data_IF_543903806555
#
_entry.id   IF_543903806555
#
_cell.length_a   1.000
_cell.length_b   1.000
_cell.length_c   1.000
_cell.angle_alpha   90.00
_cell.angle_beta   90.00
_cell.angle_gamma   90.00
#
_symmetry.space_group_name_H-M   'P 1'
#
loop_
_entity.id
_entity.type
_entity.pdbx_description
1 polymer ?
#
# COMPACT_ATOMS: atom_id res chain seq x y z
N UNK A 1 -9.85 -11.92 -29.90
CA UNK A 1 -9.64 -12.97 -28.91
C UNK A 1 -9.52 -12.07 -27.33
N UNK A 2 -9.77 -12.64 -26.33
CA UNK A 2 -9.65 -11.91 -24.94
C UNK A 2 -8.32 -11.66 -24.29
N UNK A 3 -7.76 -10.81 -24.76
CA UNK A 3 -6.91 -10.27 -23.77
C UNK A 3 -6.79 -9.45 -22.52
N UNK A 4 -5.53 -9.64 -21.48
CA UNK A 4 -6.15 -9.22 -20.83
C UNK A 4 -4.48 -8.92 -20.19
N UNK A 5 -4.97 -7.23 -19.40
CA UNK A 5 -3.20 -6.67 -19.19
C UNK A 5 -2.75 -6.14 -17.76
N UNK A 6 -2.57 -6.84 -17.27
CA UNK A 6 -1.70 -6.51 -15.35
C UNK A 6 -0.47 -5.54 -15.55
N UNK A 7 -0.53 -4.36 -15.02
CA UNK A 7 0.38 -3.44 -15.25
C UNK A 7 0.67 -2.66 -13.63
N UNK A 8 1.57 -3.19 -12.97
CA UNK A 8 2.05 -2.57 -11.56
C UNK A 8 3.30 -1.51 -11.42
N UNK A 9 3.02 -0.17 -11.31
CA UNK A 9 3.95 0.89 -11.03
C UNK A 9 4.19 0.63 -9.66
N UNK A 10 5.83 0.09 -9.62
CA UNK A 10 6.60 0.59 -8.56
C UNK A 10 7.12 1.85 -8.50
N UNK A 11 8.23 2.02 -7.42
CA UNK A 11 8.67 3.42 -7.81
C UNK A 11 10.13 2.97 -8.52
N UNK A 12 10.82 1.94 -8.55
CA UNK A 12 11.60 1.97 -10.17
C UNK A 12 11.52 1.49 -10.84
N UNK A 13 10.25 0.33 -11.40
CA UNK A 13 9.96 -0.29 -12.40
C UNK A 13 8.19 -0.17 -12.52
N UNK A 14 7.67 -0.06 -13.81
CA UNK A 14 6.35 -0.29 -14.47
C UNK A 14 6.78 -1.89 -14.70
N UNK A 15 5.94 -2.88 -14.27
CA UNK A 15 5.79 -4.17 -14.60
C UNK A 15 4.52 -4.61 -15.59
N UNK A 16 4.76 -4.99 -16.89
CA UNK A 16 3.26 -4.97 -17.72
C UNK A 16 3.36 -6.73 -18.00
N UNK A 17 2.38 -7.23 -17.72
CA UNK A 17 2.45 -8.49 -17.91
C UNK A 17 0.54 -8.47 -18.95
N UNK A 18 1.02 -9.10 -20.56
CA UNK A 18 -0.18 -9.18 -21.14
C UNK A 18 -0.04 -10.89 -21.54
N UNK A 19 -1.47 -11.30 -20.97
CA UNK A 19 -2.35 -12.21 -21.46
C UNK A 19 -3.18 -12.88 -22.38
N UNK A 20 -2.81 -13.92 -23.36
CA UNK A 20 -3.67 -14.14 -24.15
C UNK A 20 -4.35 -15.40 -24.06
N UNK A 21 -5.72 -15.20 -25.00
CA UNK A 21 -6.28 -16.45 -24.84
C UNK A 21 -6.08 -17.81 -24.43
N UNK A 22 -5.52 -18.23 -25.10
CA UNK A 22 -5.06 -19.54 -24.53
C UNK A 22 -3.95 -19.84 -23.11
N UNK A 23 -4.03 -18.68 -22.37
CA UNK A 23 -3.51 -18.90 -21.19
C UNK A 23 -1.97 -18.51 -20.78
N UNK A 24 -1.26 -18.14 -21.91
CA UNK A 24 0.31 -17.78 -22.43
C UNK A 24 0.26 -16.27 -22.48
N UNK A 25 1.08 -15.59 -21.63
CA UNK A 25 1.32 -14.57 -20.89
C UNK A 25 2.74 -14.10 -21.60
N UNK A 26 2.84 -12.71 -22.03
CA UNK A 26 4.47 -12.18 -22.43
C UNK A 26 4.40 -11.03 -21.36
N UNK A 27 5.92 -10.52 -20.51
CA UNK A 27 6.14 -9.59 -19.90
C UNK A 27 6.85 -8.58 -20.66
N UNK A 28 7.11 -7.38 -19.84
CA UNK A 28 8.35 -6.37 -20.04
C UNK A 28 8.17 -5.52 -18.82
N UNK A 29 9.54 -5.28 -18.55
CA UNK A 29 10.18 -3.84 -17.18
C UNK A 29 10.27 -2.87 -18.56
N UNK A 30 9.80 -1.75 -17.19
CA UNK A 30 10.17 -0.21 -18.42
C UNK A 30 10.12 0.56 -16.95
N UNK A 31 10.91 1.29 -17.12
CA UNK A 31 11.12 2.56 -15.92
C UNK A 31 10.05 3.40 -15.56
N UNK A 32 9.91 3.50 -14.14
CA UNK A 32 8.99 4.49 -13.78
C UNK A 32 8.66 5.23 -13.87
N UNK A 33 7.84 6.21 -14.68
CA UNK A 33 7.56 8.19 -14.88
C UNK A 33 7.09 8.08 -13.95
N UNK A 34 7.69 8.57 -13.25
CA UNK A 34 7.01 9.34 -11.92
C UNK A 34 6.00 10.20 -11.72
N UNK A 35 6.12 11.51 -12.77
CA UNK A 35 5.42 12.51 -12.98
C UNK A 35 4.20 11.84 -14.29
N UNK A 36 4.00 10.90 -15.19
CA UNK A 36 3.17 10.35 -15.90
C UNK A 36 3.39 9.17 -16.05
N UNK A 37 3.72 8.58 -15.00
CA UNK A 37 2.92 6.82 -14.90
C UNK A 37 2.35 6.10 -16.02
N UNK A 38 1.19 6.47 -17.00
CA UNK A 38 0.69 6.40 -17.97
C UNK A 38 1.35 5.66 -18.77
N UNK A 39 2.58 6.98 -19.28
CA UNK A 39 3.25 6.68 -20.01
C UNK A 39 3.75 5.25 -20.11
N UNK A 40 4.80 5.39 -18.80
CA UNK A 40 5.42 3.69 -18.66
C UNK A 40 4.56 2.51 -19.29
N UNK A 41 3.55 2.55 -18.20
CA UNK A 41 2.38 1.49 -18.69
C UNK A 41 2.70 1.81 -20.58
N UNK A 42 2.09 2.74 -21.02
CA UNK A 42 1.56 3.03 -22.49
C UNK A 42 2.72 2.31 -23.45
N UNK A 43 4.59 2.52 -22.80
CA UNK A 43 5.31 2.13 -23.80
C UNK A 43 5.64 0.71 -23.44
N UNK A 44 5.49 -0.23 -21.93
CA UNK A 44 5.76 -0.99 -21.90
C UNK A 44 4.48 -1.93 -22.78
N UNK A 45 3.09 -2.12 -22.84
CA UNK A 45 1.96 -2.37 -23.82
C UNK A 45 2.80 -2.60 -25.27
N UNK A 46 2.85 -1.15 -25.35
CA UNK A 46 3.89 -0.99 -26.80
C UNK A 46 4.57 -2.02 -27.44
N UNK A 47 5.09 -2.39 -26.33
CA UNK A 47 6.83 -2.99 -26.82
C UNK A 47 6.41 -4.55 -26.67
N UNK A 48 5.66 -5.18 -25.67
CA UNK A 48 4.96 -6.33 -26.01
C UNK A 48 3.93 -6.78 -27.15
N UNK A 49 3.22 -5.39 -27.17
CA UNK A 49 2.22 -5.52 -28.28
C UNK A 49 3.13 -5.98 -29.89
N UNK A 50 4.07 -5.43 -29.74
CA UNK A 50 4.82 -4.92 -31.04
C UNK A 50 6.20 -6.09 -31.07
N UNK A 51 6.50 -6.94 -29.91
CA UNK A 51 7.51 -7.93 -30.08
C UNK A 51 6.22 -9.24 -30.23
N UNK A 52 4.82 -9.48 -29.76
CA UNK A 52 4.04 -10.31 -29.72
C UNK A 52 2.85 -10.55 -31.15
N UNK A 53 3.03 -9.27 -31.82
CA UNK A 53 2.24 -9.10 -32.87
C UNK A 53 0.37 -9.07 -32.46
N UNK A 54 0.50 -8.56 -31.04
CA UNK A 54 -0.59 -8.48 -30.60
C UNK A 54 -1.53 -7.40 -31.06
N UNK A 55 -2.37 -7.56 -31.32
CA UNK A 55 -3.51 -6.14 -31.91
C UNK A 55 -4.11 -6.15 -30.24
N UNK A 56 -3.97 -4.72 -30.11
CA UNK A 56 -4.46 -3.97 -28.99
C UNK A 56 -6.27 -3.69 -28.80
N UNK A 57 -6.47 -3.90 -29.75
CA UNK A 57 -8.40 -3.73 -30.12
C UNK A 57 -8.66 -5.04 -29.62
N UNK A 58 -8.21 -6.03 -29.45
CA UNK A 58 -8.65 -7.41 -28.68
C UNK A 58 -8.19 -7.42 -27.15
N UNK A 59 -7.93 -6.42 -26.35
CA UNK A 59 -7.63 -6.43 -25.08
C UNK A 59 -9.66 -5.65 -24.70
N UNK A 60 -10.07 -7.02 -23.85
CA UNK A 60 -10.59 -6.91 -22.71
C UNK A 60 -10.79 -6.33 -21.49
N UNK A 61 -9.65 -6.30 -21.29
CA UNK A 61 -9.66 -6.01 -19.77
C UNK A 61 -8.07 -5.44 -18.99
N UNK A 62 -7.98 -4.44 -18.58
CA UNK A 62 -6.40 -3.87 -17.97
C UNK A 62 -6.88 -3.71 -16.57
N UNK A 63 -5.96 -4.08 -15.54
CA UNK A 63 -6.11 -3.99 -14.08
C UNK A 63 -4.37 -3.61 -13.80
N UNK A 64 -4.70 -2.23 -13.26
CA UNK A 64 -3.69 -1.54 -13.05
C UNK A 64 -3.47 -1.35 -11.29
N UNK A 65 -2.45 -1.78 -10.52
CA UNK A 65 -1.95 -1.45 -9.67
C UNK A 65 -0.48 -0.43 -8.95
N UNK A 66 -0.53 0.60 -8.18
CA UNK A 66 0.81 1.13 -8.16
C UNK A 66 0.98 1.65 -6.75
N UNK A 67 2.41 1.58 -6.29
CA UNK A 67 2.75 1.89 -4.71
C UNK A 67 2.48 3.37 -4.80
N UNK A 68 2.62 4.20 -5.84
CA UNK A 68 2.71 5.78 -5.94
C UNK A 68 1.74 6.00 -4.86
N UNK A 69 0.84 5.74 -3.97
CA UNK A 69 0.09 6.41 -3.28
C UNK A 69 0.85 6.18 -1.84
N UNK A 70 1.39 5.28 -1.58
CA UNK A 70 1.66 4.02 -0.31
C UNK A 70 3.16 5.14 -0.84
N UNK A 71 3.81 5.39 -1.58
CA UNK A 71 5.50 6.43 -1.25
C UNK A 71 5.02 7.98 -0.84
N UNK A 72 4.12 8.11 -1.58
CA UNK A 72 3.56 9.62 -1.13
C UNK A 72 3.15 10.38 -0.10
N UNK A 73 2.43 8.97 0.61
CA UNK A 73 2.46 8.90 2.04
C UNK A 73 3.33 8.91 3.08
N UNK A 74 4.53 8.24 2.94
CA UNK A 74 5.83 7.72 3.71
C UNK A 74 6.37 8.90 3.27
N UNK A 75 6.62 9.53 2.14
CA UNK A 75 7.44 11.02 1.80
C UNK A 75 6.78 12.02 2.25
N UNK A 76 5.76 12.08 2.02
CA UNK A 76 4.84 12.90 2.52
C UNK A 76 4.47 14.41 1.57
N UNK A 77 4.41 13.61 0.13
CA UNK A 77 3.91 14.51 -1.27
C UNK A 77 2.49 14.40 -1.27
N UNK A 78 1.69 14.54 -0.20
CA UNK A 78 0.58 14.17 -0.69
C UNK A 78 0.26 15.61 -0.85
N UNK A 79 -1.26 15.77 -1.48
CA UNK A 79 -2.50 17.26 -1.49
C UNK A 79 -1.91 17.84 -0.11
N UNK A 80 -1.90 19.12 -0.18
CA UNK A 80 -2.65 19.89 0.91
C UNK A 80 -4.16 19.95 1.59
N UNK A 81 -4.37 19.13 2.60
CA UNK A 81 -5.22 18.64 2.85
C UNK A 81 -6.25 19.05 4.40
N UNK A 82 -7.42 19.40 4.12
CA UNK A 82 -8.56 20.23 5.77
C UNK A 82 -8.80 18.80 5.86
N UNK A 83 -8.75 18.86 7.16
CA UNK A 83 -9.67 17.70 7.77
C UNK A 83 -10.94 18.36 8.30
N UNK A 84 -12.27 18.17 8.13
CA UNK A 84 -13.55 18.66 8.89
C UNK A 84 -13.87 17.09 9.98
N UNK A 85 -13.95 17.27 11.07
CA UNK A 85 -14.62 16.35 11.99
C UNK A 85 -15.67 17.22 12.46
N UNK A 86 -16.27 16.59 13.82
CA UNK A 86 -17.50 17.34 14.67
C UNK A 86 -16.37 17.87 16.11
N UNK A 87 -17.04 19.10 16.37
CA UNK A 87 -16.97 19.67 17.47
C UNK A 87 -16.42 19.19 18.59
N UNK A 88 -15.34 19.58 19.16
CA UNK A 88 -14.48 19.18 20.12
C UNK A 88 -13.97 17.94 19.94
N UNK A 89 -13.70 17.31 19.00
CA UNK A 89 -12.99 15.94 18.05
C UNK A 89 -11.63 16.19 17.10
N UNK A 90 -11.72 17.69 17.19
CA UNK A 90 -10.58 18.12 16.84
C UNK A 90 -8.85 17.56 16.36
N UNK A 91 -8.47 17.55 17.69
CA UNK A 91 -7.37 16.53 18.44
C UNK A 91 -7.61 14.98 18.71
N UNK A 92 -8.19 14.19 17.46
CA UNK A 92 -8.66 13.02 17.97
C UNK A 92 -7.03 12.42 17.00
N UNK A 93 -7.00 12.78 15.95
CA UNK A 93 -5.92 12.29 15.32
C UNK A 93 -4.25 12.67 16.37
N UNK A 94 -4.38 13.43 16.87
CA UNK A 94 -3.11 13.73 17.41
C UNK A 94 -3.13 12.85 18.89
N UNK A 95 -4.31 12.54 19.15
CA UNK A 95 -4.38 11.53 20.75
C UNK A 95 -4.57 10.06 20.07
N UNK A 96 -4.94 9.89 18.83
CA UNK A 96 -4.68 8.57 18.24
C UNK A 96 -5.28 7.56 19.53
N UNK A 97 -5.12 6.26 19.44
CA UNK A 97 -5.59 4.80 20.30
C UNK A 97 -4.44 4.27 21.06
N UNK A 98 -3.85 5.02 21.29
CA UNK A 98 -2.85 4.70 22.55
C UNK A 98 -2.00 3.74 21.94
N UNK A 99 -1.90 2.76 20.67
CA UNK A 99 -1.79 2.43 20.01
C UNK A 99 0.19 2.55 19.63
N UNK A 100 1.28 1.59 20.60
CA UNK A 100 2.45 1.66 20.17
C UNK A 100 3.05 0.56 19.64
N UNK A 101 3.58 1.11 18.09
CA UNK A 101 4.70 0.14 17.72
C UNK A 101 5.77 -0.10 18.49
N UNK A 102 6.28 0.50 18.74
CA UNK A 102 7.90 -0.02 19.83
C UNK A 102 6.79 0.01 21.30
N UNK A 103 5.97 -1.34 22.04
CA UNK A 103 5.39 -1.45 22.63
C UNK A 103 6.57 -1.09 24.56
N UNK A 104 7.49 -1.51 24.08
CA UNK A 104 8.67 -1.68 25.45
C UNK A 104 9.56 0.03 25.35
N UNK A 105 9.46 0.65 24.30
CA UNK A 105 10.07 2.19 24.35
C UNK A 105 8.86 3.03 25.29
N UNK A 106 9.49 3.60 26.40
CA UNK A 106 9.24 4.34 26.87
C UNK A 106 9.05 6.10 26.45
N UNK A 107 10.70 6.15 25.52
CA UNK A 107 10.52 7.53 25.17
C UNK A 107 10.19 7.28 23.36
N UNK A 108 9.00 6.82 23.06
CA UNK A 108 8.69 6.51 21.61
C UNK A 108 8.30 7.39 21.08
N UNK A 109 9.02 8.12 20.04
CA UNK A 109 8.62 8.95 19.18
C UNK A 109 7.70 8.89 18.57
N UNK A 110 5.80 9.14 18.88
CA UNK A 110 4.98 9.16 17.03
C UNK A 110 4.68 10.05 16.66
N UNK A 111 4.97 9.17 15.21
CA UNK A 111 4.93 9.52 14.08
C UNK A 111 3.90 11.25 14.17
N UNK A 112 4.70 12.31 13.55
CA UNK A 112 3.73 13.23 13.34
C UNK A 112 2.52 13.55 12.08
N UNK A 113 1.33 14.00 13.38
CA UNK A 113 -0.04 13.70 11.61
C UNK A 113 0.43 14.15 10.57
N UNK A 114 -0.35 13.34 9.62
CA UNK A 114 -0.74 13.83 8.02
C UNK A 114 -1.16 15.50 8.12
N UNK A 115 -1.58 15.66 8.96
CA UNK A 115 -2.81 16.90 8.75
C UNK A 115 -2.42 17.99 10.21
N UNK A 116 -1.64 18.28 9.67
CA UNK A 116 -1.38 19.73 11.03
C UNK A 116 -3.06 20.09 11.93
N UNK A 117 -2.31 20.41 12.96
CA UNK A 117 -3.51 20.64 13.92
C UNK A 117 -4.47 22.22 13.41
N UNK A 118 -3.59 23.24 12.58
CA UNK A 118 -4.25 23.97 12.45
C UNK A 118 -4.96 24.16 10.78
N UNK A 119 -4.82 22.55 9.92
CA UNK A 119 -5.49 22.04 9.28
C UNK A 119 -6.75 21.56 9.50
N UNK A 120 -7.09 21.45 10.66
CA UNK A 120 -8.45 20.80 11.52
C UNK A 120 -9.42 21.58 11.89
N UNK A 121 -10.23 21.56 11.27
CA UNK A 121 -11.38 22.03 11.33
C UNK A 121 -12.66 21.09 11.63
N UNK A 122 -13.78 22.02 12.66
CA UNK A 122 -14.68 21.42 13.03
C UNK A 122 -16.08 22.16 12.69
N UNK A 123 -17.03 21.66 13.09
CA UNK A 123 -18.38 22.22 12.54
C UNK A 123 -19.36 21.67 14.12
N UNK A 124 -20.29 22.46 14.30
CA UNK A 124 -21.28 22.18 15.33
C UNK A 124 -22.06 20.95 14.85
N UNK A 125 -21.75 19.91 15.07
CA UNK A 125 -23.04 19.15 14.92
C UNK A 125 -22.78 17.64 15.68
N UNK A 126 -23.83 16.79 15.92
CA UNK A 126 -23.55 15.53 16.85
C UNK A 126 -24.45 14.96 16.78
N UNK A 127 -24.10 13.40 16.42
CA UNK A 127 -25.22 11.97 16.68
C UNK A 127 -24.75 11.32 17.74
N UNK A 128 -25.66 10.73 18.52
CA UNK A 128 -25.20 9.57 19.27
C UNK A 128 -24.66 8.17 18.76
N UNK A 129 -24.47 7.09 19.49
CA UNK A 129 -24.22 5.55 18.91
C UNK A 129 -25.42 4.94 18.00
N UNK A 130 -26.34 5.40 18.20
CA UNK A 130 -27.63 5.32 17.56
C UNK A 130 -27.94 5.81 16.02
N UNK A 131 -26.92 7.18 15.94
CA UNK A 131 -27.43 8.01 14.57
C UNK A 131 -28.46 9.06 14.95
N UNK A 132 -28.82 8.92 16.64
CA UNK A 132 -30.10 10.34 17.07
C UNK A 132 -29.42 11.55 16.78
N UNK A 133 -29.43 12.73 16.74
CA UNK A 133 -29.54 14.11 16.53
C UNK A 133 -29.22 14.07 17.93
N UNK A 134 -28.20 14.70 18.84
CA UNK A 134 -28.35 15.48 19.65
C UNK A 134 -27.49 17.01 19.95
N UNK A 135 -27.04 17.21 18.24
CA UNK A 135 -26.95 18.67 18.18
C UNK A 135 -26.96 18.79 16.66
N UNK A 136 -27.86 19.48 16.43
CA UNK A 136 -28.02 20.11 14.90
C UNK A 136 -27.00 20.25 14.06
N UNK A 137 -26.74 20.04 12.97
CA UNK A 137 -26.39 20.01 12.11
C UNK A 137 -25.97 21.78 11.95
N UNK A 138 -24.81 22.40 12.16
CA UNK A 138 -24.93 23.96 12.14
C UNK A 138 -24.31 24.63 10.02
N UNK A 139 -25.71 24.49 9.95
CA UNK A 139 -25.54 24.95 8.53
C UNK A 139 -24.91 26.18 8.11
N UNK A 140 -24.87 27.56 8.66
CA UNK A 140 -24.27 28.73 8.69
C UNK A 140 -22.95 28.57 9.16
N UNK A 141 -22.36 27.53 9.46
CA UNK A 141 -20.89 27.58 10.60
C UNK A 141 -20.39 26.83 9.26
N UNK A 142 -21.27 25.53 8.24
CA UNK A 142 -20.45 24.61 7.38
C UNK A 142 -20.40 25.82 6.08
N UNK A 143 -21.31 26.46 6.12
CA UNK A 143 -20.86 27.29 4.43
C UNK A 143 -19.97 28.47 4.81
N UNK A 144 -19.40 29.24 6.28
CA UNK A 144 -18.84 29.83 6.59
C UNK A 144 -17.14 28.77 6.40
N UNK A 145 -17.40 28.22 6.78
CA UNK A 145 -16.11 26.76 6.57
C UNK A 145 -15.47 26.64 5.61
N UNK A 146 -16.64 26.13 4.34
CA UNK A 146 -16.75 25.84 3.08
C UNK A 146 -15.52 27.17 2.53
N UNK A 147 -16.35 28.42 2.63
CA UNK A 147 -15.63 29.62 2.09
C UNK A 147 -14.37 29.55 2.62
N UNK A 148 -13.99 29.94 3.84
CA UNK A 148 -12.52 29.50 4.13
C UNK A 148 -11.58 28.37 3.51
N UNK A 149 -12.18 27.29 3.62
CA UNK A 149 -11.38 26.16 3.12
C UNK A 149 -11.19 26.85 0.96
N UNK A 150 -11.84 27.14 0.54
CA UNK A 150 -11.55 27.99 -0.60
C UNK A 150 -10.98 29.13 -0.95
N UNK A 151 -10.44 29.85 0.25
CA UNK A 151 -9.16 30.71 0.44
C UNK A 151 -8.41 30.44 0.83
N UNK A 152 -8.03 29.13 1.39
CA UNK A 152 -6.89 28.96 2.26
C UNK A 152 -6.00 28.04 1.24
N UNK A 153 -6.21 27.60 0.23
CA UNK A 153 -5.70 27.01 -0.99
C UNK A 153 -5.75 25.37 -0.63
N UNK A 154 -6.48 24.95 -0.20
CA UNK A 154 -6.44 23.44 0.21
C UNK A 154 -6.60 22.45 -1.29
N UNK A 155 -5.93 21.60 -1.63
CA UNK A 155 -5.70 20.57 -2.69
C UNK A 155 -7.32 19.30 -2.11
N UNK A 156 -7.23 19.13 -0.99
CA UNK A 156 -8.37 17.99 -0.59
C UNK A 156 -9.08 18.85 0.99
N UNK A 157 -9.92 17.49 0.86
CA UNK A 157 -10.81 18.19 2.26
C UNK A 157 -11.27 16.51 2.83
N UNK A 158 -10.92 15.76 3.68
CA UNK A 158 -11.37 15.13 4.40
C UNK A 158 -12.74 15.33 5.11
N UNK A 159 -13.07 14.71 5.45
CA UNK A 159 -14.57 14.91 6.02
C UNK A 159 -14.74 13.61 7.05
N UNK A 160 -14.98 13.52 8.29
CA UNK A 160 -15.24 12.64 9.32
C UNK A 160 -16.11 13.34 10.20
N UNK A 161 -17.13 12.94 10.88
CA UNK A 161 -18.14 13.00 11.44
C UNK A 161 -18.27 11.87 12.60
N UNK A 162 -18.30 12.27 14.19
CA UNK A 162 -18.79 10.94 14.90
C UNK A 162 -20.18 10.23 14.58
N UNK A 163 -19.75 9.20 14.51
CA UNK A 163 -21.27 8.30 14.40
C UNK A 163 -21.93 8.08 12.74
N UNK A 164 -20.66 8.96 11.74
CA UNK A 164 -21.34 9.00 10.42
C UNK A 164 -21.65 7.50 9.60
N UNK A 165 -21.48 6.56 10.27
CA UNK A 165 -21.35 4.90 9.97
C UNK A 165 -22.60 4.56 10.09
N UNK A 166 -23.08 5.31 11.04
CA UNK A 166 -24.61 4.84 11.43
C UNK A 166 -25.87 6.01 10.57
N UNK A 167 -25.45 7.03 10.70
CA UNK A 167 -26.14 8.02 10.17
C UNK A 167 -25.17 9.05 9.28
N UNK A 168 -25.14 8.92 7.78
CA UNK A 168 -24.46 9.80 7.03
C UNK A 168 -24.94 11.31 7.00
N UNK A 169 -25.95 11.41 7.06
CA UNK A 169 -26.62 12.45 6.55
C UNK A 169 -25.91 13.88 6.48
N UNK A 170 -25.54 14.44 8.05
CA UNK A 170 -24.49 15.10 7.76
C UNK A 170 -23.32 15.26 6.62
N UNK A 171 -22.55 13.80 7.23
CA UNK A 171 -21.60 14.42 6.11
C UNK A 171 -21.77 14.40 4.89
N UNK A 172 -22.71 13.71 4.51
CA UNK A 172 -23.56 14.17 3.06
C UNK A 172 -23.83 14.91 2.95
N UNK A 173 -24.73 15.89 3.47
CA UNK A 173 -24.83 17.27 3.92
C UNK A 173 -23.74 18.01 3.64
N UNK A 174 -22.21 17.89 4.34
CA UNK A 174 -21.31 18.79 4.38
C UNK A 174 -20.75 18.54 2.61
N UNK A 175 -20.61 17.60 2.78
CA UNK A 175 -20.19 16.73 1.23
C UNK A 175 -21.10 17.79 0.45
N UNK A 176 -22.26 18.04 0.13
CA UNK A 176 -23.38 18.25 -0.56
C UNK A 176 -22.40 19.96 -1.24
N UNK A 177 -22.55 20.72 0.64
CA UNK A 177 -21.69 21.93 0.04
C UNK A 177 -20.14 22.09 -0.25
N UNK A 178 -19.68 20.57 -0.49
CA UNK A 178 -17.91 20.88 -0.92
C UNK A 178 -18.02 19.93 -2.21
N UNK A 179 -19.04 18.89 -2.85
CA UNK A 179 -18.54 18.07 -3.54
C UNK A 179 -20.08 17.90 -4.72
N UNK A 180 -20.16 17.88 -5.86
CA UNK A 180 -19.60 17.78 -6.32
C UNK A 180 -17.62 17.28 -6.93
N UNK A 181 -18.38 15.66 -6.13
CA UNK A 181 -17.69 14.62 -6.85
C UNK A 181 -16.13 13.95 -5.65
N UNK A 182 -16.53 12.47 -5.96
CA UNK A 182 -16.11 11.70 -4.51
C UNK A 182 -14.60 10.99 -4.68
N UNK A 183 -14.16 10.46 -3.54
CA UNK A 183 -13.49 9.24 -3.52
C UNK A 183 -13.40 8.62 -2.18
N UNK A 184 -13.15 7.00 -1.83
CA UNK A 184 -12.85 6.50 -0.24
C UNK A 184 -11.88 5.85 -0.47
N UNK A 185 -11.45 5.72 0.89
CA UNK A 185 -10.00 5.21 1.18
C UNK A 185 -9.52 3.64 1.32
N UNK A 186 -8.78 3.05 1.23
CA UNK A 186 -7.86 1.41 1.57
C UNK A 186 -6.76 1.76 2.32
N UNK A 187 -6.86 0.51 3.65
CA UNK A 187 -5.58 0.70 4.39
C UNK A 187 -4.35 -0.21 4.16
N UNK A 188 -3.19 0.07 4.28
CA UNK A 188 -2.03 -0.55 4.12
C UNK A 188 -0.87 -0.36 4.42
N UNK A 189 -0.42 -1.78 4.75
CA UNK A 189 1.44 -1.64 5.89
C UNK A 189 2.67 -2.02 4.28
N UNK A 190 2.77 -0.90 4.17
CA UNK A 190 4.20 -1.34 3.65
C UNK A 190 5.83 -1.40 4.65
N UNK A 191 6.53 -1.88 3.70
CA UNK A 191 7.72 -2.36 4.79
C UNK A 191 9.04 -1.38 4.32
N UNK A 192 9.34 -0.72 4.19
CA UNK A 192 9.94 0.63 3.63
C UNK A 192 11.79 0.14 3.52
N UNK A 193 12.09 -0.89 2.75
CA UNK A 193 13.78 -1.33 2.19
C UNK A 193 13.52 -2.24 0.70
N UNK A 194 13.83 -1.07 0.23
CA UNK A 194 13.71 -1.81 -1.50
C UNK A 194 15.00 -1.77 -1.80
N UNK A 195 15.52 -2.01 -3.30
CA UNK A 195 16.55 -2.20 -3.96
C UNK A 195 17.01 -0.64 -4.13
N UNK A 196 16.15 0.27 -4.43
CA UNK A 196 16.24 1.78 -4.17
C UNK A 196 16.92 2.54 -2.91
N UNK A 197 16.74 1.58 -1.56
CA UNK A 197 16.83 2.52 -0.34
C UNK A 197 18.09 2.40 0.19
N UNK A 198 18.33 4.14 0.46
CA UNK A 198 19.94 4.38 0.32
C UNK A 198 20.63 4.08 1.62
N UNK A 199 21.74 3.67 1.29
CA UNK A 199 23.00 2.96 2.64
C UNK A 199 23.69 4.41 3.14
N UNK A 200 23.69 4.31 3.95
CA UNK A 200 24.13 5.16 4.69
C UNK A 200 24.72 5.04 6.89
N UNK A 201 25.71 6.04 7.22
CA UNK A 201 26.38 5.56 8.52
C UNK A 201 26.04 6.48 9.32
N UNK A 202 25.67 5.96 10.22
CA UNK A 202 25.18 7.38 11.27
C UNK A 202 26.48 7.68 11.95
N UNK A 203 26.02 9.02 13.52
CA UNK A 203 26.90 9.17 13.75
C UNK A 203 27.40 8.55 15.01
N UNK A 204 26.87 6.77 15.07
CA UNK A 204 28.03 5.77 16.02
C UNK A 204 28.00 4.59 15.24
N UNK A 205 28.72 5.22 14.03
CA UNK A 205 29.25 4.06 13.15
C UNK A 205 28.60 3.27 12.89
N UNK A 206 27.05 3.16 13.29
CA UNK A 206 26.44 2.03 12.31
C UNK A 206 26.05 2.30 10.87
N UNK A 207 25.40 1.22 10.12
CA UNK A 207 25.14 0.88 8.82
C UNK A 207 23.52 1.69 8.93
N UNK A 208 23.10 2.49 8.10
CA UNK A 208 21.57 2.35 8.01
C UNK A 208 21.01 2.31 6.79
N UNK A 209 20.02 1.80 6.33
CA UNK A 209 19.03 1.39 5.19
C UNK A 209 18.05 2.24 5.26
N UNK A 210 17.42 3.43 4.50
CA UNK A 210 16.94 4.18 4.40
C UNK A 210 16.35 5.34 5.33
N UNK A 211 15.39 5.53 5.70
CA UNK A 211 14.10 6.10 5.17
C UNK A 211 14.00 6.37 3.47
N UNK A 212 14.96 7.29 3.39
CA UNK A 212 15.50 7.76 1.94
C UNK A 212 15.54 6.48 0.84
N UNK A 213 15.01 6.96 -0.35
CA UNK A 213 15.49 5.96 -1.40
C UNK A 213 15.68 7.06 -2.79
N UNK A 214 16.52 6.13 -3.55
CA UNK A 214 17.18 6.84 -4.94
C UNK A 214 16.02 6.73 -5.73
N UNK A 215 15.06 5.77 -6.06
CA UNK A 215 13.29 5.57 -6.79
C UNK A 215 14.34 5.05 -8.37
N UNK A 216 14.15 5.92 -9.16
CA UNK A 216 14.31 5.34 -10.76
C UNK A 216 15.23 6.24 -11.06
N UNK A 217 14.81 7.78 -10.59
CA UNK A 217 15.64 8.91 -10.96
C UNK A 217 16.36 9.83 -9.81
N UNK A 218 17.27 9.93 -9.29
CA UNK A 218 18.79 9.75 -10.15
C UNK A 218 18.98 8.21 -10.01
N UNK A 219 18.27 7.30 -9.22
CA UNK A 219 18.23 5.87 -8.91
C UNK A 219 19.69 5.15 -8.45
N UNK A 220 20.01 4.16 -7.70
CA UNK A 220 21.05 3.47 -7.81
C UNK A 220 22.42 3.81 -8.40
N UNK A 221 23.63 4.39 -7.98
CA UNK A 221 24.66 4.90 -8.84
C UNK A 221 25.30 3.50 -9.89
N UNK A 222 25.05 2.27 -9.61
CA UNK A 222 24.96 1.31 -10.47
C UNK A 222 24.24 1.40 -11.62
N UNK A 223 23.12 2.24 -12.05
CA UNK A 223 22.05 2.45 -13.13
C UNK A 223 23.22 3.57 -14.66
N UNK A 224 24.08 4.12 -13.48
CA UNK A 224 24.93 5.11 -14.44
C UNK A 224 23.91 6.53 -14.46
N UNK A 225 23.03 7.36 -13.98
CA UNK A 225 21.88 8.20 -14.69
C UNK A 225 22.30 8.80 -13.73
N UNK A 226 23.45 9.11 -13.10
CA UNK A 226 23.82 10.27 -11.65
C UNK A 226 23.34 9.84 -10.49
N UNK A 227 22.96 8.85 -10.11
CA UNK A 227 23.12 8.67 -8.43
C UNK A 227 24.32 8.64 -8.00
N UNK A 228 24.40 8.89 -6.83
CA UNK A 228 25.73 9.11 -6.29
C UNK A 228 26.30 8.31 -5.07
N UNK A 229 24.48 8.33 -4.37
CA UNK A 229 24.27 7.66 -2.60
C UNK A 229 24.59 5.95 -3.06
N UNK A 230 25.07 5.28 -2.06
CA UNK A 230 25.16 3.75 -2.09
C UNK A 230 23.54 3.58 -1.72
N UNK A 231 23.24 2.37 -2.55
CA UNK A 231 22.31 1.64 -2.43
C UNK A 231 21.60 0.53 -2.19
N UNK A 232 20.87 -0.29 -1.57
CA UNK A 232 20.54 -1.84 -2.05
C UNK A 232 21.36 -2.52 -2.92
N UNK A 233 20.77 -1.54 -4.10
CA UNK A 233 20.85 -2.25 -5.47
C UNK A 233 22.30 -2.56 -5.73
N UNK A 234 23.00 -1.61 -5.20
CA UNK A 234 24.50 -1.30 -5.94
C UNK A 234 25.16 -2.19 -4.56
N UNK A 235 24.83 -2.69 -3.50
CA UNK A 235 25.50 -3.79 -2.77
C UNK A 235 25.14 -4.92 -3.48
N UNK A 236 24.20 -5.56 -3.99
CA UNK A 236 23.34 -6.39 -4.61
C UNK A 236 24.41 -6.60 -6.18
N UNK A 237 24.80 -5.65 -6.95
CA UNK A 237 25.51 -5.44 -7.75
C UNK A 237 27.28 -5.87 -7.24
N UNK A 238 27.44 -5.65 -6.31
CA UNK A 238 28.81 -5.75 -5.69
C UNK A 238 29.01 -6.75 -5.32
N UNK A 239 28.13 -8.12 -4.72
CA UNK A 239 27.92 -8.96 -4.35
C UNK A 239 27.89 -9.92 -5.35
N UNK A 240 27.35 -9.65 -6.39
CA UNK A 240 27.63 -10.25 -7.56
C UNK A 240 26.01 -11.34 -7.92
N UNK A 241 24.84 -10.79 -7.07
CA UNK A 241 23.56 -10.83 -6.87
C UNK A 241 22.63 -10.43 -8.01
N UNK A 242 23.30 -9.74 -8.49
CA UNK A 242 22.86 -8.97 -9.63
C UNK A 242 23.99 -8.38 -10.56
N UNK A 243 23.89 -9.55 -12.04
CA UNK A 243 24.97 -9.43 -13.20
C UNK A 243 24.57 -8.65 -14.42
N UNK A 244 24.76 -7.86 -14.43
CA UNK A 244 24.78 -6.72 -16.22
C UNK A 244 24.65 -7.01 -16.99
N UNK A 245 24.58 -8.57 -17.36
CA UNK A 245 24.36 -9.40 -18.29
C UNK A 245 23.24 -9.86 -18.46
N UNK A 246 22.09 -9.93 -17.33
CA UNK A 246 21.07 -11.01 -17.32
C UNK A 246 20.49 -9.59 -16.77
N UNK A 247 20.34 -8.54 -16.72
CA UNK A 247 19.34 -7.37 -15.78
C UNK A 247 18.46 -7.82 -16.51
N UNK A 248 17.24 -7.64 -15.94
CA UNK A 248 15.94 -7.57 -16.57
C UNK A 248 15.66 -6.13 -17.41
N UNK A 249 16.21 -5.22 -16.89
CA UNK A 249 15.94 -3.70 -17.66
C UNK A 249 16.68 -3.55 -19.00
N UNK A 250 16.60 -3.72 -20.34
CA UNK A 250 17.40 -3.91 -21.46
C UNK A 250 17.88 -2.46 -20.93
N UNK A 251 17.34 -1.50 -21.22
CA UNK A 251 17.50 -0.08 -21.34
C UNK A 251 18.47 0.67 -20.61
N UNK A 252 19.31 -0.53 -19.05
CA UNK A 252 20.10 -0.06 -18.17
C UNK A 252 21.69 -0.77 -18.31
N UNK A 253 22.63 -0.07 -18.55
CA UNK A 253 23.71 -1.41 -18.32
C UNK A 253 24.36 -1.19 -16.77
N UNK A 254 24.08 -1.90 -16.17
CA UNK A 254 24.52 -2.11 -14.54
C UNK A 254 26.18 -1.71 -14.91
N UNK A 255 26.82 -0.68 -13.41
CA UNK A 255 27.83 -0.37 -14.22
C UNK A 255 28.88 -1.04 -12.55
N UNK A 256 29.20 -1.95 -12.41
CA UNK A 256 29.49 -2.89 -11.12
C UNK A 256 30.60 -1.36 -10.30
N UNK A 257 31.36 -0.87 -11.42
CA UNK A 257 32.77 -0.13 -11.28
C UNK A 257 31.47 1.27 -10.49
N UNK A 258 30.92 2.03 -10.89
CA UNK A 258 29.96 2.79 -9.92
C UNK A 258 29.39 2.02 -8.64
N UNK A 259 29.04 1.30 -8.63
CA UNK A 259 28.57 0.44 -7.40
C UNK A 259 29.51 0.38 -6.44
N UNK A 260 31.04 0.32 -6.88
CA UNK A 260 31.84 0.39 -5.54
C UNK A 260 32.10 1.07 -5.33
N UNK A 261 32.15 2.57 -6.54
CA UNK A 261 32.77 4.15 -5.74
C UNK A 261 31.71 4.15 -4.65
N UNK A 262 30.37 4.23 -4.79
CA UNK A 262 29.23 4.28 -4.29
C UNK A 262 29.36 3.98 -2.86
N UNK A 263 29.44 2.66 -2.96
CA UNK A 263 29.65 1.34 -1.67
C UNK A 263 30.86 2.46 -0.64
N UNK A 264 32.21 2.24 -1.15
CA UNK A 264 32.94 3.21 -0.90
C UNK A 264 32.97 4.38 -0.22
N UNK A 265 32.51 5.15 -0.86
CA UNK A 265 31.96 6.49 -0.72
C UNK A 265 31.17 7.19 1.07
N UNK A 266 30.02 6.19 0.56
CA UNK A 266 28.92 6.10 1.75
C UNK A 266 29.04 5.35 2.98
N UNK A 267 30.00 4.40 2.70
CA UNK A 267 29.99 3.08 4.22
C UNK A 267 31.50 3.14 4.09
N UNK A 268 31.93 2.45 3.07
CA UNK A 268 33.80 1.80 3.11
C UNK A 268 34.35 2.75 3.41
N UNK A 269 34.63 4.08 2.96
CA UNK A 269 35.21 5.41 3.85
C UNK A 269 35.51 5.75 5.04
N UNK A 270 33.87 5.68 5.63
CA UNK A 270 33.65 6.11 7.25
C UNK A 270 34.28 4.82 8.13
N UNK A 271 33.93 3.74 7.70
CA UNK A 271 34.07 2.49 8.64
C UNK A 271 35.33 2.02 8.44
N UNK A 272 36.01 2.17 7.67
CA UNK A 272 37.38 1.57 7.02
C UNK A 272 37.08 0.10 6.80
N UNK A 273 36.26 -0.05 5.57
CA UNK A 273 35.71 -1.51 4.73
C UNK A 273 36.37 -1.12 2.95
N UNK A 274 36.37 -2.73 2.54
CA UNK A 274 36.54 -2.64 1.28
C UNK A 274 34.78 -2.41 0.80
N UNK A 275 34.98 -1.93 -0.57
CA UNK A 275 33.44 -2.13 -0.96
C UNK A 275 32.75 -3.47 -0.71
N UNK A 276 33.67 -4.54 -1.16
CA UNK A 276 32.87 -5.34 -0.78
C UNK A 276 32.39 -6.07 0.58
N UNK A 277 33.02 -5.46 1.04
CA UNK A 277 32.39 -5.69 3.06
C UNK A 277 31.49 -4.97 3.11
N UNK A 278 31.27 -3.41 2.42
CA UNK A 278 31.07 -2.86 2.56
C UNK A 278 29.47 -2.86 2.27
N UNK A 279 29.38 -3.41 1.18
CA UNK A 279 28.17 -4.33 0.50
C UNK A 279 27.86 -5.38 1.13
N UNK A 280 28.88 -6.10 1.76
CA UNK A 280 28.04 -7.31 2.64
C UNK A 280 27.76 -7.00 3.82
N UNK A 281 27.84 -5.48 4.36
CA UNK A 281 27.39 -5.15 5.72
C UNK A 281 26.09 -4.41 5.41
N UNK A 282 25.91 -3.80 4.37
CA UNK A 282 24.76 -2.60 3.58
C UNK A 282 23.54 -4.04 3.00
N UNK A 283 23.41 -5.41 2.74
CA UNK A 283 23.35 -6.44 2.88
C UNK A 283 22.86 -7.10 4.02
N UNK A 284 23.66 -7.34 4.70
CA UNK A 284 23.05 -7.83 6.03
C UNK A 284 21.86 -7.50 7.03
N UNK A 285 21.98 -5.55 6.80
CA UNK A 285 21.48 -5.12 7.51
C UNK A 285 20.20 -4.44 6.70
N UNK A 286 19.78 -4.49 5.85
CA UNK A 286 18.71 -5.02 5.32
C UNK A 286 17.70 -6.02 5.38
N UNK A 287 18.44 -7.09 5.31
CA UNK A 287 17.97 -8.51 5.74
C UNK A 287 17.57 -8.68 6.70
N UNK A 288 17.88 -8.36 7.93
CA UNK A 288 17.94 -7.82 9.27
C UNK A 288 16.60 -7.07 9.84
N UNK A 289 16.43 -5.78 9.00
CA UNK A 289 15.23 -5.16 8.81
C UNK A 289 13.86 -5.74 8.27
N UNK A 290 14.17 -6.37 7.19
CA UNK A 290 12.95 -7.04 6.34
C UNK A 290 12.24 -8.52 7.23
N UNK A 291 13.25 -9.04 7.84
CA UNK A 291 13.25 -9.91 8.89
C UNK A 291 12.33 -9.70 10.15
N UNK A 292 13.01 -9.15 10.82
CA UNK A 292 12.23 -7.75 12.09
C UNK A 292 11.08 -7.57 11.84
N UNK A 293 10.51 -6.83 10.61
CA UNK A 293 9.60 -6.38 10.21
C UNK A 293 8.13 -7.76 10.18
N UNK A 294 8.63 -8.96 9.34
CA UNK A 294 8.26 -9.93 9.41
C UNK A 294 7.56 -10.34 10.47
N UNK A 295 8.41 -10.81 11.54
CA UNK A 295 8.65 -11.18 13.09
C UNK A 295 7.23 -10.58 13.60
N UNK A 296 7.87 -8.88 13.68
CA UNK A 296 6.58 -7.74 14.48
C UNK A 296 5.05 -8.04 13.64
N UNK A 297 5.45 -8.51 12.56
CA UNK A 297 3.66 -8.80 11.91
C UNK A 297 3.24 -10.11 12.36
N UNK A 298 3.66 -11.10 12.15
CA UNK A 298 3.37 -12.42 13.06
C UNK A 298 3.22 -11.65 14.13
N UNK A 299 3.98 -11.72 14.93
CA UNK A 299 3.72 -11.30 16.89
C UNK A 299 2.32 -10.88 16.93
N UNK A 300 1.95 -9.38 16.04
CA UNK A 300 1.34 -8.85 15.86
C UNK A 300 -0.12 -9.54 15.60
N UNK A 301 -0.48 -10.45 14.88
CA UNK A 301 -1.52 -11.30 14.29
C UNK A 301 -1.82 -12.41 15.00
N UNK A 302 -0.18 -12.78 16.10
CA UNK A 302 -1.07 -13.99 16.99
C UNK A 302 -0.24 -15.29 16.25
N UNK A 303 0.49 -15.29 15.22
CA UNK A 303 0.83 -16.14 14.33
C UNK A 303 2.36 -16.73 14.97
N UNK A 304 3.00 -17.91 15.17
CA UNK A 304 4.12 -18.29 14.79
C UNK A 304 4.65 -18.62 13.51
N UNK A 305 5.72 -18.60 13.37
CA UNK A 305 6.21 -18.44 11.62
C UNK A 305 6.52 -20.21 11.33
N UNK A 306 6.93 -20.46 12.71
CA UNK A 306 7.38 -22.18 12.17
C UNK A 306 6.24 -22.78 11.44
N UNK A 307 6.45 -23.66 10.32
CA UNK A 307 5.51 -24.53 9.30
C UNK A 307 4.92 -23.68 8.10
N UNK A 308 5.42 -21.97 8.33
CA UNK A 308 5.01 -21.72 7.14
C UNK A 308 5.78 -21.54 5.61
N UNK A 309 5.70 -21.65 5.10
CA UNK A 309 6.56 -21.43 3.66
C UNK A 309 6.52 -20.26 3.10
N UNK A 310 7.82 -19.65 2.78
CA UNK A 310 8.25 -18.19 2.29
C UNK A 310 8.17 -18.40 0.65
N UNK A 311 7.04 -17.13 0.29
CA UNK A 311 7.19 -17.04 -1.22
C UNK A 311 7.75 -16.02 -1.66
N UNK A 312 9.15 -16.06 -2.05
CA UNK A 312 9.27 -14.79 -2.79
C UNK A 312 9.46 -14.33 -4.04
N UNK A 313 8.49 -12.99 -4.30
CA UNK A 313 8.67 -12.45 -5.50
C UNK A 313 8.44 -11.29 -5.08
N UNK A 314 8.48 -10.29 -6.70
CA UNK A 314 8.96 -9.02 -7.21
C UNK A 314 10.57 -8.96 -7.15
N UNK A 315 11.16 -7.90 -8.33
CA UNK A 315 12.80 -7.60 -8.42
C UNK A 315 13.33 -7.75 -7.50
N UNK A 316 13.48 -7.33 -6.06
CA UNK A 316 14.32 -8.13 -5.17
C UNK A 316 14.67 -8.70 -4.20
N UNK A 317 12.85 -9.16 -3.87
CA UNK A 317 12.89 -10.50 -3.10
C UNK A 317 13.34 -11.45 -2.99
N UNK A 318 13.76 -12.48 -4.65
CA UNK A 318 14.59 -13.30 -4.67
C UNK A 318 16.07 -13.29 -3.86
N UNK A 319 16.58 -12.04 -4.30
CA UNK A 319 18.23 -11.61 -3.80
C UNK A 319 18.19 -11.73 -2.56
N UNK A 320 17.10 -11.84 -1.65
CA UNK A 320 17.01 -11.63 -0.13
C UNK A 320 17.02 -12.91 0.51
N UNK A 321 15.87 -13.42 -0.04
CA UNK A 321 14.93 -14.69 0.52
C UNK A 321 15.78 -15.70 0.83
N UNK A 322 16.99 -15.77 0.48
CA UNK A 322 17.98 -17.20 0.82
C UNK A 322 18.02 -17.07 2.60
N UNK A 323 18.40 -15.69 2.89
CA UNK A 323 18.89 -14.73 3.97
C UNK A 323 17.74 -15.07 4.93
N UNK A 324 16.73 -14.12 4.81
CA UNK A 324 14.98 -13.89 5.20
C UNK A 324 14.72 -15.45 5.37
N UNK A 325 15.10 -16.80 4.57
CA UNK A 325 14.64 -18.35 4.98
C UNK A 325 15.38 -18.52 6.44
N UNK A 326 17.06 -18.36 6.58
CA UNK A 326 17.44 -18.66 7.92
C UNK A 326 17.53 -18.23 8.72
N UNK A 327 17.03 -16.61 8.81
CA UNK A 327 16.82 -15.70 9.68
C UNK A 327 15.65 -15.78 10.81
N UNK A 328 14.74 -16.20 9.67
CA UNK A 328 12.99 -16.70 10.20
C UNK A 328 12.91 -17.73 10.87
N UNK A 329 13.68 -19.10 10.32
CA UNK A 329 13.68 -20.47 11.10
C UNK A 329 12.88 -20.82 10.09
N UNK A 330 12.61 -21.14 8.57
CA UNK A 330 11.65 -21.19 7.65
C UNK A 330 12.25 -22.54 7.22
N UNK A 331 11.21 -23.55 6.93
CA UNK A 331 12.29 -24.58 6.26
C UNK A 331 11.99 -25.12 4.44
N UNK A 332 11.30 -23.87 3.82
CA UNK A 332 10.75 -23.98 2.74
C UNK A 332 10.81 -22.50 1.74
N UNK A 333 10.95 -22.49 0.94
CA UNK A 333 11.25 -21.02 -0.03
C UNK A 333 10.59 -21.48 -1.06
N UNK A 334 9.59 -21.19 -1.66
CA UNK A 334 9.51 -20.96 -3.03
C UNK A 334 9.68 -19.61 -3.54
N UNK A 335 9.93 -19.64 -4.70
CA UNK A 335 10.68 -18.73 -5.86
C UNK A 335 10.09 -19.34 -7.24
N UNK A 336 8.17 -18.41 -7.35
CA UNK A 336 7.40 -18.83 -8.64
C UNK A 336 8.69 -18.17 -10.11
N UNK A 337 8.08 -18.93 -11.06
CA UNK A 337 8.17 -18.54 -12.26
C UNK A 337 8.08 -17.17 -12.33
N UNK A 338 8.89 -16.19 -12.83
CA UNK A 338 8.81 -14.93 -13.32
C UNK A 338 8.40 -13.99 -12.31
N UNK A 339 8.99 -14.27 -10.85
CA UNK A 339 8.82 -13.46 -9.44
C UNK A 339 9.43 -11.82 -9.66
N UNK A 340 10.09 -11.64 -10.87
CA UNK A 340 10.07 -10.38 -11.02
C UNK A 340 9.15 -9.10 -11.36
N UNK A 341 8.16 -10.05 -11.83
CA UNK A 341 6.30 -9.45 -12.46
C UNK A 341 5.33 -9.85 -11.74
N UNK A 342 5.77 -11.12 -10.28
CA UNK A 342 4.76 -11.31 -9.96
C UNK A 342 3.38 -10.57 -9.42
N UNK A 343 3.42 -9.42 -9.51
CA UNK A 343 2.30 -8.59 -8.68
C UNK A 343 1.18 -8.31 -9.99
N UNK A 344 1.98 -7.92 -11.21
CA UNK A 344 1.36 -7.91 -12.37
C UNK A 344 0.30 -9.61 -12.93
N UNK A 345 1.21 -9.92 -12.76
CA UNK A 345 1.02 -11.85 -12.84
C UNK A 345 -0.39 -12.31 -11.70
N UNK A 346 -0.21 -11.60 -10.41
CA UNK A 346 -1.14 -11.78 -9.53
C UNK A 346 -2.69 -10.82 -9.85
N UNK A 347 -2.25 -9.88 -10.47
CA UNK A 347 -3.79 -9.20 -11.02
C UNK A 347 -4.28 -9.76 -11.94
N UNK A 348 -3.64 -10.71 -12.92
CA UNK A 348 -4.74 -11.47 -13.85
C UNK A 348 -4.69 -12.67 -13.29
N UNK A 349 -4.60 -13.05 -12.12
CA UNK A 349 -4.95 -14.31 -11.40
C UNK A 349 -5.88 -14.33 -9.97
N UNK A 350 -6.46 -12.80 -9.84
CA UNK A 350 -6.87 -12.71 -8.94
C UNK A 350 -8.34 -12.50 -9.46
N UNK A 351 -9.14 -12.90 -8.54
CA UNK A 351 -10.83 -12.91 -8.87
C UNK A 351 -11.37 -11.34 -8.99
N UNK A 352 -12.28 -11.00 -9.86
CA UNK A 352 -12.70 -9.33 -9.55
C UNK A 352 -13.93 -10.26 -8.64
N UNK A 353 -13.68 -8.99 -7.68
CA UNK A 353 -13.96 -9.24 -6.17
C UNK A 353 -14.18 -7.96 -5.53
N UNK A 354 -15.45 -7.42 -4.78
CA UNK A 354 -15.85 -6.31 -4.43
C UNK A 354 -16.27 -6.90 -2.88
N UNK A 355 -15.64 -6.07 -2.00
CA UNK A 355 -15.93 -6.33 -0.10
C UNK A 355 -16.71 -5.20 0.29
N UNK A 356 -18.10 -5.16 0.46
CA UNK A 356 -19.15 -3.94 1.41
C UNK A 356 -19.15 -4.02 2.90
N UNK A 357 -18.87 -2.79 3.58
CA UNK A 357 -18.67 -3.55 5.24
C UNK A 357 -20.09 -2.16 5.66
N UNK A 358 -20.49 -2.58 6.25
CA UNK A 358 -21.23 -1.64 7.19
C UNK A 358 -21.26 -1.74 8.77
N UNK A 359 -21.65 -0.82 9.66
CA UNK A 359 -21.91 -1.12 11.33
C UNK A 359 -23.35 -0.90 11.48
N UNK A 360 -24.20 -2.04 11.85
CA UNK A 360 -24.86 -2.48 12.44
C UNK A 360 -25.27 -2.94 13.83
N UNK A 361 -25.60 -1.73 14.67
CA UNK A 361 -25.59 -2.77 16.13
C UNK A 361 -27.21 -3.15 16.24
N UNK A 362 -26.99 -4.42 17.23
CA UNK A 362 -28.47 -4.90 17.53
C UNK A 362 -27.76 -5.95 19.21
N UNK A 363 -28.44 -6.79 19.97
CA UNK A 363 -28.35 -7.60 21.18
C UNK A 363 -28.51 -8.51 20.91
N UNK A 364 -28.22 -9.70 20.92
CA UNK A 364 -29.38 -11.25 21.38
C UNK A 364 -30.23 -11.34 21.63
N UNK A 365 -30.48 -10.04 23.30
CA UNK A 365 -31.56 -9.98 23.66
C UNK A 365 -32.37 -8.61 22.88
N UNK A 366 -32.24 -8.06 22.15
CA UNK A 366 -32.84 -7.34 21.72
C UNK A 366 -32.17 -7.12 19.95
N UNK A 367 -32.95 -8.66 19.45
CA UNK A 367 -32.26 -9.03 18.14
C UNK A 367 -33.15 -8.46 16.98
N UNK A 368 -32.74 -7.46 15.87
CA UNK A 368 -33.51 -6.65 14.76
C UNK A 368 -33.32 -7.76 13.54
N UNK A 369 -34.09 -8.85 14.00
CA UNK A 369 -34.00 -9.76 12.25
C UNK A 369 -33.98 -8.83 11.09
N UNK A 370 -34.88 -8.46 10.96
CA UNK A 370 -35.41 -7.80 9.91
C UNK A 370 -34.33 -6.68 9.24
N UNK A 371 -33.97 -5.58 10.40
CA UNK A 371 -33.24 -4.70 10.15
C UNK A 371 -31.60 -5.74 9.49
N UNK A 372 -30.89 -6.65 10.24
CA UNK A 372 -29.77 -7.43 9.99
C UNK A 372 -30.38 -7.99 8.66
N UNK A 373 -31.06 -8.74 8.50
CA UNK A 373 -31.18 -9.09 6.92
C UNK A 373 -31.48 -8.24 5.54
N UNK A 374 -32.28 -6.68 5.90
CA UNK A 374 -32.08 -5.87 5.39
C UNK A 374 -30.86 -5.70 5.12
N UNK A 375 -29.83 -5.29 5.87
CA UNK A 375 -28.38 -4.35 5.57
C UNK A 375 -27.58 -5.59 5.11
N UNK A 376 -27.52 -7.16 5.30
CA UNK A 376 -27.08 -7.85 4.08
C UNK A 376 -27.40 -8.18 2.98
N UNK A 377 -29.04 -7.51 2.77
CA UNK A 377 -29.37 -7.68 1.17
C UNK A 377 -28.83 -6.39 0.50
N UNK A 378 -28.75 -5.09 1.09
CA UNK A 378 -28.47 -4.26 0.34
C UNK A 378 -26.81 -4.29 0.54
N UNK A 379 -25.86 -4.58 1.34
CA UNK A 379 -24.57 -5.04 0.86
C UNK A 379 -24.34 -6.08 -0.28
N UNK A 380 -25.11 -7.39 -0.56
CA UNK A 380 -25.35 -7.95 -0.86
C UNK A 380 -25.59 -7.33 -2.85
N UNK A 381 -26.48 -6.78 -2.47
CA UNK A 381 -26.81 -6.08 -3.94
C UNK A 381 -26.08 -4.90 -4.21
N UNK A 382 -25.47 -4.06 -3.81
CA UNK A 382 -23.91 -3.32 -3.70
C UNK A 382 -22.71 -4.05 -4.18
N UNK A 383 -22.41 -5.05 -3.72
CA UNK A 383 -21.42 -5.63 -4.22
C UNK A 383 -21.31 -6.48 -5.48
N UNK A 384 -22.86 -6.76 -5.90
CA UNK A 384 -23.10 -7.39 -6.69
C UNK A 384 -23.37 -6.60 -7.97
N UNK A 385 -23.55 -5.31 -8.31
CA UNK A 385 -23.93 -4.78 -8.88
C UNK A 385 -22.82 -4.01 -9.22
N UNK A 386 -21.95 -3.95 -8.83
CA UNK A 386 -20.51 -3.71 -8.72
C UNK A 386 -19.61 -4.79 -9.55
N UNK A 387 -19.50 -6.06 -9.09
CA UNK A 387 -18.78 -7.27 -9.40
C UNK A 387 -19.57 -7.73 -10.72
N UNK A 388 -20.45 -7.50 -11.10
CA UNK A 388 -21.25 -7.82 -12.32
C UNK A 388 -20.88 -6.84 -13.28
N UNK A 389 -20.71 -5.77 -13.03
CA UNK A 389 -20.18 -4.73 -14.60
C UNK A 389 -18.68 -5.18 -14.91
N UNK A 390 -17.99 -5.72 -14.01
CA UNK A 390 -16.86 -6.46 -14.62
C UNK A 390 -16.12 -7.70 -14.50
N UNK A 391 -17.79 -8.94 -14.46
CA UNK A 391 -17.58 -10.30 -15.08
C UNK A 391 -18.74 -10.97 -15.06
N UNK A 392 -18.67 -11.35 -16.14
CA UNK A 392 -20.46 -11.99 -16.22
C UNK A 392 -20.47 -13.96 -15.76
N UNK A 393 -18.79 -14.10 -15.26
CA UNK A 393 -19.02 -15.56 -14.40
C UNK A 393 -19.99 -15.56 -13.10
N UNK A 394 -19.96 -16.91 -12.37
CA UNK A 394 -20.68 -17.20 -11.73
C UNK A 394 -19.90 -16.41 -10.39
N UNK A 395 -21.04 -15.69 -9.40
CA UNK A 395 -20.45 -14.80 -8.72
C UNK A 395 -21.00 -15.72 -6.98
N UNK A 396 -19.73 -16.11 -6.04
CA UNK A 396 -20.06 -16.23 -5.20
C UNK A 396 -19.90 -15.45 -4.19
N UNK A 397 -20.85 -15.33 -3.37
CA UNK A 397 -21.24 -14.16 -2.23
C UNK A 397 -20.96 -15.07 -0.60
N UNK A 398 -19.86 -14.13 0.00
CA UNK A 398 -19.52 -14.86 1.47
C UNK A 398 -20.22 -13.47 2.14
N UNK A 399 -20.76 -13.92 3.54
CA UNK A 399 -21.02 -12.88 4.32
C UNK A 399 -20.68 -13.26 5.84
N UNK A 400 -20.48 -12.27 6.04
CA UNK A 400 -19.40 -12.17 7.94
C UNK A 400 -20.07 -11.11 8.45
N UNK A 401 -20.22 -11.34 9.81
CA UNK A 401 -20.59 -10.68 11.00
C UNK A 401 -19.47 -10.23 11.71
N UNK A 402 -19.02 -9.44 12.38
CA UNK A 402 -18.23 -8.93 13.51
C UNK A 402 -19.50 -9.35 14.95
N UNK A 403 -18.98 -10.25 15.61
CA UNK A 403 -19.80 -10.12 16.94
C UNK A 403 -19.24 -10.43 18.41
N UNK A 404 -19.51 -9.56 19.65
CA UNK A 404 -19.07 -9.91 20.51
C UNK A 404 -19.75 -9.91 21.54
N UNK A 405 -19.47 -10.43 22.83
CA UNK A 405 -19.97 -10.47 24.30
C UNK A 405 -19.92 -9.39 24.45
N UNK A 406 -21.24 -8.93 25.23
CA UNK A 406 -21.30 -7.63 26.03
C UNK A 406 -20.25 -7.42 26.95
N UNK A 407 -19.49 -6.45 26.95
CA UNK A 407 -18.48 -6.42 27.82
C UNK A 407 -17.16 -5.96 27.49
N UNK A 408 -17.08 -7.00 26.05
CA UNK A 408 -15.70 -7.24 25.32
C UNK A 408 -15.51 -6.38 24.39
N UNK A 409 -13.84 -6.05 24.20
CA UNK A 409 -12.94 -4.56 23.76
C UNK A 409 -13.04 -4.79 21.95
N UNK A 410 -13.08 -6.70 22.02
CA UNK A 410 -12.55 -7.01 20.36
C UNK A 410 -14.03 -7.69 19.53
N UNK A 411 -13.92 -7.55 18.54
CA UNK A 411 -14.88 -8.43 17.59
C UNK A 411 -14.49 -10.09 17.29
N UNK A 412 -15.29 -10.60 17.23
CA UNK A 412 -15.06 -12.21 16.40
C UNK A 412 -15.83 -12.08 14.89
N UNK A 413 -14.75 -12.23 14.12
CA UNK A 413 -15.66 -12.86 12.88
C UNK A 413 -16.24 -14.25 12.42
N UNK A 414 -17.82 -14.03 12.69
CA UNK A 414 -18.69 -15.39 12.24
C UNK A 414 -18.63 -15.04 10.74
N UNK A 415 -18.39 -15.92 9.71
CA UNK A 415 -19.34 -16.85 8.48
C UNK A 415 -20.61 -16.83 8.60
N UNK A 416 -21.72 -16.80 8.04
CA UNK A 416 -22.74 -17.10 7.62
C UNK A 416 -23.06 -17.61 6.28
N UNK A 417 -23.85 -18.40 6.57
CA UNK A 417 -24.48 -18.79 5.22
C UNK A 417 -25.75 -18.23 4.44
N UNK A 418 -26.18 -18.68 3.32
CA UNK A 418 -27.04 -17.95 2.13
C UNK A 418 -28.41 -17.81 3.46
N UNK A 419 -28.61 -18.28 3.97
CA UNK A 419 -29.68 -18.40 4.68
C UNK A 419 -29.70 -16.67 5.54
N UNK A 420 -31.47 -16.25 5.47
CA UNK A 420 -31.78 -15.07 6.40
C UNK A 420 -31.45 -15.52 7.94
N UNK A 421 -31.41 -14.35 8.45
CA UNK A 421 -31.35 -14.79 10.29
C UNK A 421 -32.56 -15.30 10.38
#
# INVERSE_FOLDING_TARGET
MSIRIGADVGGTFTDIVIEVADGSYSSTKVLTTHDAPEVGILDGIGRIAAQENIDLRDVTQIIHGTTLATNALIERRGAKTALVTTDGFRDVIETRTESRFEQYDLNIVLPTPLIQRADRHVISERLNARGEILVPFDENGARSLVEHIGTEGYQSVAVGFIHSYVNPTNELRFRELLLADSIPVIEMIEIGAGGGSIASVDSLGQIRIGPHSAGSEPGPASYGRGGLDATVTDANVQLGRLHPDTFGAKDIDLSPALAAEALMRSVGDRLGLSAADAARGVAEVVDENMTNAARVHAVENGKDLAGYSMIAFGGGGPLHAGRLLDKLGLDELIVPPDAGVGSAVGFLRAPFAYEAVRSFYTSTVDFDIDGANRVLAELTDEAMAFVREGTGADVTVERQVAMRYKGQGWEIPVRLGDASF
#
